data_IF_229975587232
#
_entry.id   IF_229975587232
#
_cell.length_a   1.000
_cell.length_b   1.000
_cell.length_c   1.000
_cell.angle_alpha   90.00
_cell.angle_beta   90.00
_cell.angle_gamma   90.00
#
_symmetry.space_group_name_H-M   'P 1'
#
loop_
_entity.id
_entity.type
_entity.pdbx_description
1 polymer ?
#
# COMPACT_ATOMS: atom_id res chain seq x y z
N UNK A 1 -4.05 41.46 22.18
CA UNK A 1 -3.50 41.36 21.13
C UNK A 1 -2.39 39.21 21.48
N UNK A 2 -2.57 39.38 22.41
CA UNK A 2 -1.63 37.87 22.68
C UNK A 2 -2.67 36.50 22.09
N UNK A 3 -3.89 36.89 22.47
CA UNK A 3 -4.59 35.63 22.72
C UNK A 3 -5.56 35.19 21.97
N UNK A 4 -5.31 36.14 20.63
CA UNK A 4 -5.81 35.75 19.18
C UNK A 4 -4.48 35.01 18.62
N UNK A 5 -3.04 35.31 19.31
CA UNK A 5 -2.16 34.97 18.17
C UNK A 5 -1.92 33.42 19.14
N UNK A 6 -2.19 32.67 20.06
CA UNK A 6 -2.52 31.67 20.39
C UNK A 6 -3.40 30.81 19.88
N UNK A 7 -4.99 31.13 19.48
CA UNK A 7 -5.76 30.36 18.94
C UNK A 7 -5.39 30.03 17.55
N UNK A 8 -4.85 31.04 16.93
CA UNK A 8 -4.50 30.73 15.49
C UNK A 8 -3.42 29.86 15.52
N UNK A 9 -2.53 29.74 16.29
CA UNK A 9 -1.73 28.30 16.14
C UNK A 9 -2.36 27.21 16.64
N UNK A 10 -3.10 27.39 17.15
CA UNK A 10 -3.76 25.85 17.79
C UNK A 10 -4.99 25.62 16.24
N UNK A 11 -5.34 26.67 16.06
CA UNK A 11 -6.17 26.41 14.67
C UNK A 11 -5.31 25.18 13.40
N UNK A 12 -3.62 26.15 13.33
CA UNK A 12 -3.05 25.99 12.58
C UNK A 12 -2.96 23.71 12.76
N UNK A 13 -2.21 24.00 14.25
CA UNK A 13 -1.77 23.10 14.50
C UNK A 13 -3.36 21.39 14.33
N UNK A 14 -3.95 22.17 14.62
CA UNK A 14 -5.68 21.20 14.28
C UNK A 14 -5.75 20.94 12.71
N UNK A 15 -5.28 21.72 12.07
CA UNK A 15 -5.37 21.18 10.77
C UNK A 15 -4.12 20.48 10.36
N UNK A 16 -3.22 20.74 10.47
CA UNK A 16 -2.10 20.21 10.18
C UNK A 16 -1.90 18.42 11.04
N UNK A 17 -2.83 18.23 12.24
CA UNK A 17 -2.97 16.89 12.22
C UNK A 17 -4.43 16.23 11.95
N UNK A 18 -5.12 17.12 11.16
CA UNK A 18 -6.42 16.40 10.58
C UNK A 18 -5.45 16.06 9.21
N UNK A 19 -4.47 16.65 8.24
CA UNK A 19 -4.40 16.12 7.17
C UNK A 19 -3.25 15.00 7.55
N UNK A 20 -2.61 14.69 8.54
CA UNK A 20 -1.50 13.91 8.89
C UNK A 20 -2.43 12.60 8.82
N UNK A 21 -3.41 12.82 9.87
CA UNK A 21 -4.62 11.28 10.29
C UNK A 21 -4.96 11.20 8.46
N UNK A 22 -5.48 12.29 7.53
CA UNK A 22 -5.92 11.32 6.38
C UNK A 22 -4.76 10.91 5.79
N UNK A 23 -3.95 11.21 5.51
CA UNK A 23 -2.41 10.71 5.05
C UNK A 23 -2.44 9.24 5.20
N UNK A 24 -2.63 9.03 6.55
CA UNK A 24 -2.50 7.75 7.43
C UNK A 24 -3.31 6.80 7.22
N UNK A 25 -4.80 7.12 6.48
CA UNK A 25 -5.86 6.57 6.40
C UNK A 25 -5.66 5.69 4.93
N UNK A 26 -4.72 6.37 3.92
CA UNK A 26 -4.72 5.81 2.79
C UNK A 26 -3.39 4.40 2.66
N UNK A 27 -2.83 4.46 4.01
CA UNK A 27 -1.61 3.19 4.32
C UNK A 27 -2.38 2.52 5.20
N UNK A 28 -3.44 2.63 5.81
CA UNK A 28 -4.01 1.68 6.90
C UNK A 28 -5.23 0.95 5.92
N UNK A 29 -4.45 -0.31 5.86
CA UNK A 29 -5.53 -1.47 5.16
C UNK A 29 -6.76 -1.19 6.47
N UNK A 30 -7.75 -1.72 5.74
CA UNK A 30 -9.14 -1.82 7.23
C UNK A 30 -8.83 -2.86 7.70
N UNK A 31 -8.70 -2.85 9.11
CA UNK A 31 -8.77 -4.28 9.56
C UNK A 31 -10.16 -5.02 9.34
N UNK A 32 -8.86 -6.02 8.99
CA UNK A 32 -9.91 -7.26 8.44
C UNK A 32 -10.52 -7.74 9.67
N UNK A 33 -11.92 -7.55 10.20
CA UNK A 33 -12.32 -8.25 11.41
C UNK A 33 -11.67 -9.54 11.88
N UNK A 34 -11.34 -9.33 13.20
CA UNK A 34 -10.73 -10.70 13.70
C UNK A 34 -11.96 -11.83 13.64
N UNK A 35 -12.86 -12.03 12.86
CA UNK A 35 -14.39 -12.59 13.01
C UNK A 35 -14.01 -13.50 11.61
N UNK A 36 -13.09 -13.61 10.94
CA UNK A 36 -12.61 -14.68 9.96
C UNK A 36 -11.13 -15.49 9.98
N UNK A 37 -12.53 -17.04 11.04
CA UNK A 37 -11.52 -18.11 11.29
C UNK A 37 -11.32 -18.01 12.69
N UNK A 38 -11.32 -19.10 13.44
CA UNK A 38 -10.72 -19.75 14.42
C UNK A 38 -11.80 -19.54 15.86
N UNK A 39 -11.89 -20.87 16.38
CA UNK A 39 -12.45 -20.42 17.56
C UNK A 39 -11.24 -20.06 18.72
N UNK A 40 -11.47 -18.83 19.43
CA UNK A 40 -10.53 -18.40 19.93
C UNK A 40 -9.82 -16.99 19.67
N UNK A 41 -9.57 -16.16 20.59
CA UNK A 41 -8.97 -14.51 20.02
C UNK A 41 -7.58 -15.21 19.12
N UNK A 42 -7.40 -16.03 18.42
CA UNK A 42 -6.14 -16.56 17.98
C UNK A 42 -6.48 -16.39 16.36
N UNK A 43 -5.59 -15.73 16.15
CA UNK A 43 -5.37 -15.53 14.07
C UNK A 43 -5.35 -16.91 13.38
N UNK A 44 -6.30 -16.86 12.17
CA UNK A 44 -6.39 -18.07 11.58
C UNK A 44 -4.72 -18.70 11.32
N UNK A 45 -4.02 -17.70 10.80
CA UNK A 45 -3.01 -18.00 10.73
C UNK A 45 -1.73 -18.71 11.11
N UNK A 46 -2.33 -18.47 12.33
CA UNK A 46 -1.17 -19.18 13.53
C UNK A 46 -1.40 -21.13 13.55
N UNK A 47 -2.41 -21.22 13.40
CA UNK A 47 -2.33 -23.11 13.35
C UNK A 47 -2.54 -23.23 12.24
N UNK A 48 -2.31 -22.74 10.68
CA UNK A 48 -3.07 -23.34 9.82
C UNK A 48 -2.21 -24.05 9.17
N UNK A 49 -2.53 -25.48 8.52
CA UNK A 49 -1.92 -26.85 8.08
C UNK A 49 -1.20 -26.39 7.01
N UNK A 50 -1.76 -25.38 6.46
CA UNK A 50 -1.12 -24.43 5.03
C UNK A 50 -0.51 -23.01 5.30
N UNK A 51 0.70 -23.32 5.09
CA UNK A 51 1.19 -22.04 5.32
C UNK A 51 0.80 -20.57 4.38
N UNK A 52 0.21 -20.92 3.50
CA UNK A 52 -0.36 -19.50 2.71
C UNK A 52 -2.16 -19.83 2.65
N UNK A 53 -2.95 -19.04 3.05
CA UNK A 53 -4.48 -19.32 2.61
C UNK A 53 -4.69 -18.23 1.43
N UNK A 54 -4.10 -18.98 0.28
CA UNK A 54 -4.70 -18.16 -0.95
C UNK A 54 -5.96 -18.13 -1.39
N UNK A 55 -6.87 -19.22 -0.91
CA UNK A 55 -8.22 -19.61 -1.07
C UNK A 55 -9.15 -18.15 -0.49
N UNK A 56 -8.73 -17.80 0.90
CA UNK A 56 -9.39 -16.74 1.72
C UNK A 56 -8.89 -15.15 1.07
N UNK A 57 -8.42 -15.32 0.20
CA UNK A 57 -8.10 -13.47 -0.33
C UNK A 57 -8.84 -12.81 -1.34
N UNK A 58 -9.80 -12.25 -0.80
CA UNK A 58 -10.46 -11.33 -1.76
C UNK A 58 -9.99 -10.62 -2.82
N UNK A 59 -11.05 -11.14 -4.10
CA UNK A 59 -10.38 -10.64 -5.13
C UNK A 59 -9.20 -11.12 -5.67
N UNK A 60 -8.73 -12.14 -5.71
CA UNK A 60 -7.59 -13.39 -5.94
C UNK A 60 -6.91 -12.84 -6.82
N UNK A 61 -8.17 -13.43 -7.83
CA UNK A 61 -7.60 -13.30 -9.56
C UNK A 61 -6.88 -11.53 -9.90
N UNK A 62 -7.65 -11.25 -9.51
CA UNK A 62 -7.25 -9.61 -9.71
C UNK A 62 -6.01 -8.93 -9.36
N UNK A 63 -5.96 -9.25 -8.20
CA UNK A 63 -4.52 -9.30 -7.13
C UNK A 63 -3.16 -10.05 -8.08
N UNK A 64 -3.37 -11.49 -8.49
CA UNK A 64 -2.35 -12.44 -8.95
C UNK A 64 -2.68 -11.87 -10.67
N UNK A 65 -3.60 -11.35 -11.30
CA UNK A 65 -3.22 -10.94 -12.75
C UNK A 65 -2.41 -9.52 -12.59
N UNK A 66 -3.11 -8.67 -11.78
CA UNK A 66 -2.29 -7.47 -11.71
C UNK A 66 -0.37 -8.08 -11.60
N UNK A 67 -0.47 -8.67 -10.35
CA UNK A 67 1.00 -8.96 -10.14
C UNK A 67 2.00 -9.77 -10.85
N UNK A 68 1.09 -9.83 -12.00
CA UNK A 68 1.48 -11.30 -13.30
C UNK A 68 1.92 -10.42 -14.48
N UNK A 69 1.11 -9.76 -14.77
CA UNK A 69 1.65 -8.53 -15.93
C UNK A 69 2.35 -7.53 -15.76
N UNK A 70 2.14 -6.92 -14.19
CA UNK A 70 3.04 -6.41 -13.95
C UNK A 70 4.16 -6.83 -14.18
N UNK A 71 5.01 -7.96 -13.43
CA UNK A 71 6.37 -8.29 -13.42
C UNK A 71 6.68 -8.71 -15.11
N UNK A 72 6.20 -9.24 -15.81
CA UNK A 72 5.98 -9.18 -17.18
C UNK A 72 6.69 -7.97 -17.99
N UNK A 73 5.47 -7.27 -17.84
CA UNK A 73 5.71 -5.54 -18.71
C UNK A 73 7.40 -4.98 -17.75
N UNK A 74 7.89 -5.43 -16.64
CA UNK A 74 9.17 -4.74 -15.83
C UNK A 74 10.12 -5.71 -16.13
N UNK A 75 9.88 -6.89 -16.77
CA UNK A 75 10.66 -7.84 -17.37
C UNK A 75 11.21 -7.05 -19.34
N UNK A 76 10.29 -6.94 -19.91
CA UNK A 76 9.99 -6.43 -21.08
C UNK A 76 10.64 -4.92 -21.15
N UNK A 77 10.27 -4.21 -20.16
CA UNK A 77 10.79 -2.74 -20.38
C UNK A 77 11.70 -2.59 -20.60
N UNK A 78 12.50 -2.75 -19.31
CA UNK A 78 13.85 -2.51 -18.94
C UNK A 78 15.02 -2.88 -19.98
N UNK A 79 15.03 -3.68 -20.59
CA UNK A 79 15.99 -3.94 -21.75
C UNK A 79 15.57 -2.81 -22.84
N UNK A 80 14.08 -2.74 -22.83
CA UNK A 80 14.08 -1.76 -23.95
C UNK A 80 14.40 -0.21 -23.47
N UNK A 81 14.38 -0.34 -22.54
CA UNK A 81 14.83 1.63 -22.07
C UNK A 81 16.14 1.46 -22.34
N UNK A 82 16.74 0.29 -21.24
CA UNK A 82 18.29 0.47 -21.49
C UNK A 82 18.86 0.75 -23.09
N UNK A 83 18.41 -0.39 -24.06
CA UNK A 83 18.29 0.25 -25.52
C UNK A 83 18.46 1.53 -26.25
N UNK A 84 17.19 1.99 -25.72
CA UNK A 84 17.07 3.28 -26.22
C UNK A 84 18.52 4.04 -25.77
N UNK A 85 18.37 4.03 -24.82
CA UNK A 85 19.41 5.01 -23.60
C UNK A 85 20.83 4.84 -24.02
N UNK A 86 21.29 3.91 -24.63
CA UNK A 86 22.45 3.51 -25.23
C UNK A 86 22.21 3.69 -26.63
N UNK A 87 21.43 3.97 -27.65
CA UNK A 87 21.14 4.52 -28.51
C UNK A 87 21.38 6.14 -28.67
N UNK A 88 20.47 6.52 -27.66
CA UNK A 88 20.96 7.67 -27.52
C UNK A 88 22.48 8.55 -27.36
N UNK A 89 23.24 7.83 -26.16
CA UNK A 89 24.78 7.67 -26.39
C UNK A 89 25.20 7.75 -27.53
N UNK A 90 25.38 6.37 -27.96
CA UNK A 90 25.66 6.23 -29.59
C UNK A 90 26.02 7.30 -30.31
N UNK A 91 24.72 8.12 -30.54
CA UNK A 91 24.56 8.89 -31.70
C UNK A 91 25.03 10.48 -31.21
N UNK A 92 25.96 10.22 -29.98
CA UNK A 92 26.56 11.70 -29.96
C UNK A 92 28.09 11.33 -30.32
#
# INVERSE_FOLDING_TARGET
>A
MAAVANSARRVLTAAASEANVAVRRFHAAPARSAAAGGSGNEPAYLHAYHMYDIPSIKNRKLKFGVAVVGSVTFAIAVPLIAVWHQQIKARG
#
